data_IF_282267503714
#
_entry.id   IF_282267503714
#
_cell.length_a   1.000
_cell.length_b   1.000
_cell.length_c   1.000
_cell.angle_alpha   90.00
_cell.angle_beta   90.00
_cell.angle_gamma   90.00
#
_symmetry.space_group_name_H-M   'P 1'
#
loop_
_entity.id
_entity.type
_entity.pdbx_description
1 polymer ?
#
# COMPACT_ATOMS: atom_id res chain seq x y z
N UNK A 1 -58.53 -4.95 39.34
CA UNK A 1 -57.69 -3.97 40.10
C UNK A 1 -57.90 -2.50 39.46
N UNK A 2 -58.32 -1.23 39.66
CA UNK A 2 -58.00 -0.03 38.97
C UNK A 2 -56.91 -0.07 38.23
N UNK A 3 -56.40 0.60 37.29
CA UNK A 3 -55.03 1.60 37.20
C UNK A 3 -55.29 2.96 37.74
N UNK A 4 -54.13 3.66 38.14
CA UNK A 4 -54.53 5.05 38.59
C UNK A 4 -54.44 5.50 37.42
N UNK A 5 -55.32 6.53 37.88
CA UNK A 5 -55.51 7.94 36.84
C UNK A 5 -53.85 8.60 36.80
N UNK A 6 -54.03 9.73 35.80
CA UNK A 6 -52.40 10.56 35.85
C UNK A 6 -52.76 11.36 36.13
N UNK A 7 -51.42 11.61 37.18
CA UNK A 7 -51.41 12.84 38.11
C UNK A 7 -51.29 14.25 37.23
N UNK A 8 -51.80 15.42 38.05
CA UNK A 8 -51.94 16.79 37.33
C UNK A 8 -51.00 17.20 36.64
N UNK A 9 -49.54 17.19 37.19
CA UNK A 9 -47.95 17.33 36.38
C UNK A 9 -48.04 16.25 35.63
N UNK A 10 -48.49 15.67 35.19
CA UNK A 10 -48.37 14.38 33.93
C UNK A 10 -49.09 15.22 32.51
N UNK A 11 -50.66 15.98 33.10
CA UNK A 11 -51.27 16.68 32.47
C UNK A 11 -51.14 18.14 31.94
N UNK A 12 -50.18 18.73 32.41
CA UNK A 12 -49.62 19.84 32.49
C UNK A 12 -47.88 19.99 31.16
N UNK A 13 -47.68 18.74 31.19
CA UNK A 13 -46.28 18.88 30.60
C UNK A 13 -47.19 17.57 29.01
N UNK A 14 -48.07 17.62 28.38
CA UNK A 14 -48.32 17.56 27.04
C UNK A 14 -48.53 18.29 26.13
N UNK A 15 -48.45 19.59 26.89
CA UNK A 15 -48.80 20.55 25.83
C UNK A 15 -47.70 21.20 25.41
N UNK A 16 -46.04 20.75 25.76
CA UNK A 16 -45.14 21.25 24.99
C UNK A 16 -44.36 20.12 24.03
N UNK A 17 -45.24 19.24 23.94
CA UNK A 17 -44.92 18.09 22.33
C UNK A 17 -45.54 18.61 20.78
N UNK A 18 -45.31 19.80 20.53
CA UNK A 18 -46.61 19.44 18.94
C UNK A 18 -45.18 19.18 18.30
N UNK A 19 -45.54 18.11 17.31
CA UNK A 19 -44.63 17.76 16.32
C UNK A 19 -44.41 19.50 15.31
N UNK A 20 -42.85 19.37 15.09
CA UNK A 20 -42.69 20.20 13.93
C UNK A 20 -43.64 20.03 12.65
N UNK A 21 -43.64 21.41 12.68
CA UNK A 21 -44.82 21.71 11.32
C UNK A 21 -44.01 21.00 10.04
N UNK A 22 -45.10 20.83 8.98
CA UNK A 22 -44.16 20.00 7.96
C UNK A 22 -43.60 21.03 6.84
N UNK A 23 -42.13 21.12 6.34
CA UNK A 23 -41.18 22.04 5.84
C UNK A 23 -41.63 22.16 4.24
N UNK A 24 -42.69 22.82 4.03
CA UNK A 24 -42.71 23.03 2.81
C UNK A 24 -41.36 23.38 2.12
N UNK A 25 -41.23 22.25 1.28
CA UNK A 25 -39.79 22.69 0.58
C UNK A 25 -40.83 23.68 -0.58
N UNK A 26 -39.89 24.65 -1.07
CA UNK A 26 -40.57 25.17 -2.22
C UNK A 26 -39.99 24.58 -3.43
N UNK A 27 -40.44 24.66 -4.23
CA UNK A 27 -39.79 24.22 -5.59
C UNK A 27 -38.14 24.41 -5.95
N UNK A 28 -37.55 23.77 -5.90
CA UNK A 28 -36.04 24.49 -6.89
C UNK A 28 -36.85 25.19 -8.30
N UNK A 29 -35.46 26.29 -8.35
CA UNK A 29 -35.79 26.73 -9.36
C UNK A 29 -34.99 26.34 -10.43
N UNK A 30 -35.78 26.27 -11.86
CA UNK A 30 -35.77 25.13 -12.69
C UNK A 30 -34.37 26.07 -14.07
N UNK A 31 -33.27 25.72 -13.45
CA UNK A 31 -32.14 26.03 -14.70
C UNK A 31 -32.71 26.35 -16.02
N UNK A 32 -32.34 27.39 -16.71
CA UNK A 32 -32.34 27.57 -17.88
C UNK A 32 -31.85 26.40 -19.31
N UNK A 33 -31.85 25.86 -20.02
CA UNK A 33 -31.73 24.56 -20.54
C UNK A 33 -29.93 25.04 -21.03
N UNK A 34 -29.09 24.54 -20.63
CA UNK A 34 -27.84 24.54 -21.36
C UNK A 34 -27.83 24.26 -22.74
N UNK A 35 -26.86 25.54 -23.64
CA UNK A 35 -27.02 25.44 -24.82
C UNK A 35 -25.88 24.41 -24.96
N UNK A 36 -26.46 23.40 -25.90
CA UNK A 36 -25.36 22.58 -26.26
C UNK A 36 -25.30 22.72 -27.40
N UNK A 37 -23.33 23.18 -27.07
CA UNK A 37 -22.76 23.13 -28.41
C UNK A 37 -22.31 22.20 -28.94
N UNK A 38 -22.92 21.88 -30.23
CA UNK A 38 -22.24 20.25 -31.19
C UNK A 38 -20.97 19.95 -31.21
N UNK A 39 -20.38 18.77 -30.77
CA UNK A 39 -19.02 18.24 -31.01
C UNK A 39 -18.45 18.77 -32.45
N UNK A 40 -17.21 19.29 -31.89
CA UNK A 40 -16.33 19.80 -33.35
C UNK A 40 -15.64 18.24 -33.18
N UNK A 41 -15.78 17.99 -34.53
CA UNK A 41 -15.24 16.65 -35.38
C UNK A 41 -13.50 17.16 -35.03
N UNK A 42 -12.95 15.73 -34.45
CA UNK A 42 -11.40 15.98 -34.59
C UNK A 42 -10.92 16.12 -35.33
N UNK A 43 -9.93 16.94 -35.90
CA UNK A 43 -8.97 17.07 -37.02
C UNK A 43 -8.43 15.72 -37.41
N UNK A 44 -8.01 15.29 -38.55
CA UNK A 44 -7.21 13.98 -38.36
C UNK A 44 -5.76 14.98 -38.04
N UNK A 45 -5.17 13.99 -37.00
CA UNK A 45 -3.66 13.95 -37.44
C UNK A 45 -2.61 13.81 -37.82
N UNK A 46 -1.94 14.30 -38.30
CA UNK A 46 -1.16 14.24 -39.62
C UNK A 46 -0.48 12.46 -39.23
N UNK A 47 -0.49 11.78 -40.66
CA UNK A 47 0.30 10.82 -40.51
C UNK A 47 1.38 10.90 -40.77
N UNK A 48 2.11 10.44 -39.53
CA UNK A 48 3.48 10.37 -39.66
C UNK A 48 4.14 9.11 -40.58
N UNK A 49 4.70 9.29 -42.08
CA UNK A 49 5.61 8.74 -42.80
C UNK A 49 6.79 8.45 -42.20
N UNK A 50 6.73 6.68 -42.16
CA UNK A 50 8.12 6.12 -40.94
C UNK A 50 9.11 6.42 -41.96
N UNK A 51 10.49 7.01 -41.57
CA UNK A 51 11.55 7.40 -42.06
C UNK A 51 12.69 5.32 -42.49
N UNK A 52 12.68 5.85 -43.61
CA UNK A 52 13.44 4.00 -44.16
C UNK A 52 14.89 3.80 -43.35
N UNK A 53 14.84 2.30 -42.66
CA UNK A 53 15.55 2.19 -41.67
C UNK A 53 17.03 2.15 -42.78
N UNK A 54 18.20 2.65 -42.12
CA UNK A 54 19.47 2.57 -43.02
C UNK A 54 20.04 1.11 -42.82
N UNK A 55 20.33 0.59 -44.25
CA UNK A 55 20.88 -0.81 -44.72
C UNK A 55 22.22 -0.88 -43.74
N UNK A 56 22.63 -2.42 -43.16
CA UNK A 56 23.48 -1.89 -42.45
C UNK A 56 24.69 -2.46 -43.48
N UNK A 57 26.04 -1.67 -42.92
CA UNK A 57 27.13 -1.40 -43.93
C UNK A 57 27.89 -2.76 -43.50
N UNK A 58 28.44 -3.36 -44.13
CA UNK A 58 28.78 -4.66 -44.67
C UNK A 58 30.29 -4.89 -43.04
N UNK A 59 30.53 -5.35 -42.02
CA UNK A 59 31.36 -5.45 -41.13
C UNK A 59 33.12 -6.24 -41.98
N UNK A 60 33.90 -5.29 -41.87
CA UNK A 60 35.13 -6.03 -42.35
C UNK A 60 35.50 -6.97 -41.68
N UNK A 61 36.73 -7.85 -42.67
CA UNK A 61 36.71 -9.15 -42.20
C UNK A 61 37.61 -9.00 -40.95
N UNK A 62 37.60 -9.66 -39.41
CA UNK A 62 38.64 -9.57 -38.75
C UNK A 62 40.03 -10.58 -38.31
N UNK A 63 41.09 -9.60 -38.85
CA UNK A 63 41.92 -10.35 -38.74
C UNK A 63 42.39 -11.06 -37.48
N UNK A 64 42.61 -12.12 -37.44
CA UNK A 64 42.86 -13.03 -36.03
C UNK A 64 44.16 -12.07 -35.49
N UNK A 65 43.87 -12.21 -34.19
CA UNK A 65 44.94 -10.97 -33.22
C UNK A 65 45.66 -12.38 -32.38
N UNK A 66 46.96 -13.01 -32.79
CA UNK A 66 47.75 -13.38 -31.61
C UNK A 66 47.27 -13.91 -30.48
N UNK A 67 47.03 -14.83 -29.69
CA UNK A 67 47.24 -15.15 -28.60
C UNK A 67 47.99 -14.21 -27.65
N UNK A 68 47.58 -13.09 -26.78
CA UNK A 68 47.87 -12.48 -25.71
C UNK A 68 47.60 -13.27 -24.47
N UNK A 69 48.64 -13.89 -23.87
CA UNK A 69 49.17 -14.55 -22.49
C UNK A 69 48.60 -13.66 -21.63
N UNK A 70 47.68 -14.13 -20.71
CA UNK A 70 46.85 -13.18 -19.85
C UNK A 70 47.80 -12.96 -18.59
N UNK A 71 48.12 -11.34 -18.14
CA UNK A 71 49.12 -11.32 -17.18
C UNK A 71 48.09 -11.54 -16.15
N UNK A 72 48.02 -11.93 -14.92
CA UNK A 72 47.53 -12.53 -13.93
C UNK A 72 46.97 -10.56 -13.45
N UNK A 73 45.91 -10.20 -13.30
CA UNK A 73 45.45 -9.30 -12.28
C UNK A 73 46.17 -8.95 -11.05
N UNK A 74 46.61 -7.63 -10.59
CA UNK A 74 47.43 -7.35 -9.50
C UNK A 74 46.41 -8.18 -8.30
N UNK A 75 46.94 -8.49 -7.70
CA UNK A 75 45.80 -9.32 -6.15
C UNK A 75 45.73 -7.96 -5.35
N UNK A 76 44.58 -7.34 -6.00
CA UNK A 76 44.40 -6.32 -4.58
C UNK A 76 43.92 -6.88 -3.39
N UNK A 77 44.08 -6.70 -2.27
CA UNK A 77 43.56 -7.28 -0.76
C UNK A 77 41.74 -6.63 -0.62
N UNK A 78 41.11 -8.14 -0.45
CA UNK A 78 39.63 -7.84 -0.51
C UNK A 78 40.26 -6.40 0.81
N UNK A 79 38.36 -5.38 0.64
CA UNK A 79 38.32 -4.66 1.51
C UNK A 79 38.04 -5.46 2.83
N UNK A 80 38.31 -5.71 3.86
CA UNK A 80 38.07 -5.95 5.16
C UNK A 80 36.59 -5.99 5.35
N UNK A 81 36.03 -7.82 4.76
CA UNK A 81 34.78 -8.14 5.16
C UNK A 81 34.51 -7.80 6.78
N UNK A 82 33.99 -6.98 6.88
CA UNK A 82 33.34 -7.02 7.94
C UNK A 82 32.20 -7.60 8.24
N UNK A 83 32.23 -8.70 9.39
CA UNK A 83 31.43 -9.75 9.11
C UNK A 83 30.04 -9.31 9.85
N UNK A 84 29.04 -9.38 8.78
CA UNK A 84 27.84 -8.59 9.35
C UNK A 84 27.33 -9.18 10.57
N UNK A 85 27.27 -7.87 10.90
CA UNK A 85 27.36 -8.28 12.53
C UNK A 85 25.38 -9.13 12.52
N UNK A 86 25.49 -10.11 13.60
CA UNK A 86 24.36 -11.15 14.15
C UNK A 86 23.39 -9.56 14.07
N UNK A 87 22.56 -9.32 13.52
CA UNK A 87 21.77 -8.23 13.77
C UNK A 87 20.42 -9.04 14.95
N UNK A 88 20.76 -9.11 16.40
CA UNK A 88 20.20 -9.20 16.90
C UNK A 88 18.75 -8.43 16.49
N UNK A 89 17.25 -9.59 16.48
CA UNK A 89 16.09 -8.80 15.68
C UNK A 89 15.69 -8.18 16.85
N UNK A 90 15.01 -7.16 16.41
CA UNK A 90 14.19 -6.23 17.84
C UNK A 90 13.41 -7.06 18.38
N UNK A 91 13.07 -7.24 19.65
CA UNK A 91 12.39 -8.39 20.21
C UNK A 91 11.46 -7.35 20.76
N UNK A 92 10.68 -6.61 20.34
CA UNK A 92 9.64 -5.91 20.47
C UNK A 92 8.17 -6.27 19.99
N UNK A 93 7.08 -6.53 20.27
CA UNK A 93 5.98 -6.99 19.86
C UNK A 93 5.58 -8.55 20.01
N UNK A 94 4.97 -8.83 19.41
CA UNK A 94 4.30 -10.49 18.84
C UNK A 94 5.61 -11.79 18.42
N UNK A 95 5.85 -12.85 19.12
CA UNK A 95 6.91 -13.19 18.22
C UNK A 95 5.84 -13.47 17.41
N UNK A 96 6.51 -13.29 15.81
CA UNK A 96 5.68 -13.73 14.49
C UNK A 96 6.77 -14.28 13.61
N UNK A 97 7.88 -14.13 13.78
CA UNK A 97 9.28 -14.99 13.09
C UNK A 97 9.07 -13.65 11.64
N UNK A 98 9.60 -12.41 12.26
CA UNK A 98 9.71 -11.27 10.92
C UNK A 98 9.81 -11.71 9.65
N UNK A 99 11.15 -12.67 9.42
CA UNK A 99 11.72 -13.40 8.31
C UNK A 99 10.71 -14.18 7.38
N UNK A 100 10.01 -15.13 8.32
CA UNK A 100 8.50 -15.14 7.55
C UNK A 100 7.99 -14.49 7.42
N UNK A 101 7.29 -13.38 7.90
CA UNK A 101 6.13 -12.58 7.45
C UNK A 101 7.04 -11.88 6.21
N UNK A 102 8.35 -11.41 5.93
CA UNK A 102 8.71 -10.92 4.73
C UNK A 102 8.74 -11.90 3.49
N UNK A 103 9.41 -12.92 3.99
CA UNK A 103 9.09 -14.15 3.14
C UNK A 103 7.95 -14.88 2.26
N UNK A 104 6.85 -13.89 3.27
CA UNK A 104 5.41 -14.47 2.44
C UNK A 104 4.96 -13.07 1.51
N UNK A 105 5.35 -11.74 2.06
CA UNK A 105 4.86 -10.85 1.24
C UNK A 105 5.47 -11.27 -0.35
N UNK A 106 4.25 -10.51 -1.09
CA UNK A 106 4.56 -11.65 -2.31
C UNK A 106 5.74 -10.58 -2.90
N UNK A 107 6.15 -9.60 -3.01
CA UNK A 107 7.13 -8.42 -3.45
C UNK A 107 8.38 -9.28 -3.03
N UNK A 108 8.54 -9.98 -2.00
CA UNK A 108 9.78 -10.61 -1.55
C UNK A 108 10.29 -11.67 -1.73
N UNK A 109 9.42 -12.94 -2.37
CA UNK A 109 9.96 -13.94 -2.94
C UNK A 109 9.90 -14.04 -4.58
N UNK A 110 8.66 -14.41 -4.79
CA UNK A 110 8.25 -14.71 -6.33
C UNK A 110 8.16 -13.52 -7.39
N UNK A 111 8.40 -12.38 -6.65
CA UNK A 111 7.96 -11.15 -7.39
C UNK A 111 6.74 -10.61 -7.74
N UNK A 112 5.86 -11.64 -7.50
CA UNK A 112 4.16 -11.23 -7.73
C UNK A 112 3.68 -9.85 -7.06
N UNK A 113 3.66 -8.60 -8.24
CA UNK A 113 3.17 -7.55 -8.31
C UNK A 113 1.95 -7.59 -7.72
N UNK A 114 1.07 -8.43 -8.92
CA UNK A 114 -0.48 -8.36 -8.73
C UNK A 114 -1.19 -9.82 -8.73
N UNK A 115 -1.45 -10.19 -7.12
CA UNK A 115 -1.79 -11.19 -6.48
C UNK A 115 -3.33 -11.28 -7.08
N UNK A 116 -4.23 -10.33 -7.54
CA UNK A 116 -5.64 -10.01 -7.74
C UNK A 116 -5.25 -9.55 -8.73
N UNK A 117 -5.51 -10.44 -10.00
CA UNK A 117 -5.44 -10.10 -11.21
C UNK A 117 -6.05 -11.37 -12.35
N UNK A 118 -6.20 -11.21 -13.47
CA UNK A 118 -7.22 -11.80 -14.71
C UNK A 118 -6.45 -12.93 -14.60
N UNK A 119 -6.97 -13.67 -15.61
CA UNK A 119 -5.94 -15.37 -16.40
C UNK A 119 -5.08 -14.48 -16.92
N UNK A 120 -4.99 -13.38 -17.41
CA UNK A 120 -4.07 -12.48 -18.48
C UNK A 120 -2.82 -11.91 -17.90
N UNK A 121 -2.93 -11.74 -16.44
CA UNK A 121 -2.15 -11.40 -15.64
C UNK A 121 -2.75 -9.33 -15.49
N UNK A 122 -3.69 -9.03 -15.61
CA UNK A 122 -3.93 -7.97 -15.93
C UNK A 122 -4.54 -7.63 -13.85
N UNK A 123 -4.06 -6.77 -13.88
CA UNK A 123 -4.39 -6.40 -11.99
C UNK A 123 -5.95 -5.80 -12.14
N UNK A 124 -6.89 -6.29 -11.44
CA UNK A 124 -8.23 -6.24 -11.05
C UNK A 124 -8.50 -4.76 -10.37
N UNK A 125 -7.25 -4.26 -9.56
CA UNK A 125 -7.16 -3.14 -8.67
C UNK A 125 -6.19 -2.34 -9.38
N UNK A 126 -5.71 -0.60 -8.83
CA UNK A 126 -4.77 -0.06 -9.10
C UNK A 126 -3.92 -0.51 -7.93
N UNK A 127 -4.53 -0.22 -6.80
CA UNK A 127 -4.03 -0.03 -5.66
C UNK A 127 -3.68 -1.19 -5.17
N UNK A 128 -2.57 -1.67 -4.81
CA UNK A 128 -2.46 -3.35 -3.98
C UNK A 128 -1.87 -3.48 -3.21
N UNK A 129 -1.33 -2.70 -2.05
CA UNK A 129 -0.84 -2.03 -0.76
C UNK A 129 -1.17 -3.31 0.13
N UNK A 130 -2.87 -3.05 0.05
CA UNK A 130 -3.47 -3.96 0.85
C UNK A 130 -3.88 -5.66 0.38
N UNK A 131 -3.59 -5.71 -1.08
CA UNK A 131 -3.96 -7.04 -1.33
C UNK A 131 -2.46 -7.69 -1.15
N UNK A 132 -1.79 -7.21 -1.48
CA UNK A 132 -0.01 -7.70 -0.92
C UNK A 132 -0.21 -8.15 0.64
N UNK A 133 -0.14 -6.38 1.38
CA UNK A 133 -0.24 -7.24 2.88
C UNK A 133 -1.36 -8.53 3.20
N UNK A 134 -2.50 -8.45 2.91
CA UNK A 134 -3.48 -9.16 2.73
C UNK A 134 -2.79 -10.31 2.55
N UNK A 135 -2.77 -10.55 1.02
CA UNK A 135 -1.62 -11.96 0.52
C UNK A 135 -0.63 -12.45 2.19
N UNK A 136 0.13 -11.39 2.31
CA UNK A 136 1.01 -11.54 3.67
C UNK A 136 0.58 -12.83 4.67
N UNK A 137 -0.30 -11.69 5.50
CA UNK A 137 -0.82 -12.31 6.37
C UNK A 137 -1.78 -13.37 6.65
N UNK A 138 -2.34 -13.78 5.15
CA UNK A 138 -2.84 -15.17 4.62
C UNK A 138 -2.13 -16.35 5.13
N UNK A 139 -0.99 -15.61 3.79
CA UNK A 139 0.29 -17.07 3.75
C UNK A 139 0.82 -17.22 5.34
N UNK A 140 0.74 -16.32 6.02
CA UNK A 140 1.58 -16.36 7.57
C UNK A 140 0.12 -16.86 8.73
N UNK A 141 -0.40 -17.63 8.42
CA UNK A 141 -1.78 -17.67 8.71
C UNK A 141 -2.46 -16.52 10.25
N UNK A 142 -2.37 -14.88 9.79
CA UNK A 142 -2.84 -14.09 10.24
C UNK A 142 -4.33 -13.80 10.38
N UNK A 143 -4.79 -13.65 8.47
CA UNK A 143 -5.67 -13.40 8.20
C UNK A 143 -6.77 -14.05 8.63
N UNK A 144 -7.09 -15.17 9.35
CA UNK A 144 -8.11 -15.75 10.10
C UNK A 144 -9.34 -14.91 10.87
N UNK A 145 -10.58 -14.81 10.72
CA UNK A 145 -11.35 -14.27 10.99
C UNK A 145 -11.51 -12.60 10.33
N UNK A 146 -10.78 -12.25 9.16
CA UNK A 146 -11.00 -10.79 8.66
C UNK A 146 -12.45 -10.65 8.32
N UNK A 147 -12.79 -9.49 8.42
CA UNK A 147 -14.54 -9.15 8.19
C UNK A 147 -14.60 -8.15 7.57
N UNK A 148 -13.91 -7.30 6.65
CA UNK A 148 -13.82 -6.13 5.91
C UNK A 148 -13.89 -6.48 4.45
N UNK A 149 -13.83 -5.42 3.55
CA UNK A 149 -13.56 -5.46 2.04
C UNK A 149 -12.52 -6.25 1.90
N UNK A 150 -13.22 -7.27 0.67
CA UNK A 150 -12.48 -8.44 -0.01
C UNK A 150 -12.97 -7.84 -1.17
N UNK A 151 -12.33 -9.23 -2.16
CA UNK A 151 -12.20 -8.61 -3.97
C UNK A 151 -13.47 -9.79 -3.71
N UNK A 152 -13.82 -8.87 -4.89
CA UNK A 152 -15.27 -9.99 -5.69
C UNK A 152 -15.17 -11.06 -6.90
N UNK A 153 -13.64 -10.94 -7.24
CA UNK A 153 -13.76 -11.89 -8.59
C UNK A 153 -14.10 -13.22 -8.15
N UNK A 154 -14.38 -13.71 -8.94
CA UNK A 154 -14.88 -15.75 -8.71
C UNK A 154 -13.83 -16.20 -8.67
N UNK A 155 -13.57 -17.18 -7.43
CA UNK A 155 -12.32 -17.81 -7.44
C UNK A 155 -11.37 -16.68 -6.91
N UNK A 156 -11.53 -15.74 -6.46
CA UNK A 156 -10.40 -15.21 -5.71
C UNK A 156 -10.98 -15.12 -4.28
N UNK A 157 -9.96 -15.48 -3.36
CA UNK A 157 -10.45 -15.70 -2.04
C UNK A 157 -8.98 -15.06 -0.84
N UNK A 158 -9.66 -13.84 -0.11
CA UNK A 158 -8.89 -13.32 0.92
C UNK A 158 -7.98 -11.85 0.40
N UNK A 159 -8.22 -11.50 -0.94
CA UNK A 159 -7.54 -10.44 -1.41
C UNK A 159 -8.15 -8.92 -0.43
N UNK A 160 -7.71 -8.42 0.49
CA UNK A 160 -7.76 -7.15 1.20
C UNK A 160 -7.78 -6.05 0.10
N UNK A 161 -8.78 -5.14 0.50
CA UNK A 161 -8.84 -3.85 -0.64
C UNK A 161 -8.30 -2.77 -0.32
N UNK A 162 -8.58 -2.10 1.34
CA UNK A 162 -8.77 -1.01 2.14
C UNK A 162 -7.63 -1.61 2.95
N UNK A 163 -6.65 -0.58 2.78
CA UNK A 163 -5.29 -0.73 4.04
C UNK A 163 -6.09 0.63 5.02
N UNK A 164 -6.56 1.12 5.12
CA UNK A 164 -7.44 1.68 6.69
C UNK A 164 -8.47 0.72 6.90
N UNK A 165 -9.02 -0.34 6.22
CA UNK A 165 -10.07 -1.33 7.09
C UNK A 165 -8.76 -2.97 7.55
N UNK A 166 -7.96 -2.47 6.87
CA UNK A 166 -7.22 -3.81 7.01
C UNK A 166 -6.05 -2.99 8.60
N UNK A 167 -5.80 -2.15 8.73
CA UNK A 167 -4.85 -1.60 9.62
C UNK A 167 -5.58 -1.11 10.73
N UNK A 168 -7.29 -0.56 10.60
CA UNK A 168 -8.09 -0.73 11.92
C UNK A 168 -8.36 -1.90 12.35
N UNK A 169 -8.63 -2.89 11.60
CA UNK A 169 -9.17 -4.62 11.93
C UNK A 169 -7.51 -4.66 12.81
N UNK A 170 -6.76 -4.92 12.21
CA UNK A 170 -5.39 -5.45 12.81
C UNK A 170 -4.93 -4.45 14.83
N UNK A 171 -5.33 -3.02 14.46
CA UNK A 171 -5.77 -2.62 15.95
C UNK A 171 -6.67 -3.16 16.43
N UNK A 172 -7.68 -3.82 16.25
CA UNK A 172 -9.26 -4.47 17.48
C UNK A 172 -8.09 -5.77 17.39
N UNK A 173 -7.08 -6.64 17.21
CA UNK A 173 -6.73 -7.51 17.34
C UNK A 173 -5.40 -7.49 17.91
N UNK A 174 -5.17 -6.85 19.39
CA UNK A 174 -3.84 -6.70 19.69
C UNK A 174 -3.44 -8.03 20.17
N UNK A 175 -3.98 -9.14 20.67
CA UNK A 175 -3.64 -10.29 20.83
C UNK A 175 -2.79 -11.13 20.12
N UNK A 176 -2.76 -10.99 18.72
CA UNK A 176 -2.54 -11.14 17.44
C UNK A 176 -1.17 -10.26 16.63
N UNK A 177 -1.60 -9.26 16.47
CA UNK A 177 -0.78 -7.69 16.18
C UNK A 177 0.18 -7.32 16.98
N UNK A 178 0.08 -7.46 18.72
CA UNK A 178 0.46 -6.28 19.52
C UNK A 178 -0.35 -5.47 19.71
N UNK A 179 0.17 -4.03 20.30
CA UNK A 179 -0.05 -3.39 20.71
C UNK A 179 0.31 -2.14 19.46
N UNK A 180 -0.17 -1.44 18.82
CA UNK A 180 -0.14 -0.47 18.01
C UNK A 180 0.59 0.89 18.61
N UNK A 181 1.58 1.13 17.86
CA UNK A 181 2.18 2.43 17.78
C UNK A 181 1.72 3.30 17.26
N UNK A 182 1.06 4.94 17.34
CA UNK A 182 0.90 5.66 16.70
C UNK A 182 1.26 7.28 17.31
N UNK A 183 2.22 7.81 15.30
CA UNK A 183 2.94 8.78 15.76
C UNK A 183 2.24 9.87 14.30
N UNK A 184 2.91 10.90 14.86
CA UNK A 184 2.38 11.65 13.59
C UNK A 184 3.86 12.77 13.53
N UNK A 185 4.02 13.26 12.28
CA UNK A 185 5.41 14.47 12.30
C UNK A 185 6.47 13.45 12.45
N UNK A 186 7.07 12.00 11.86
CA UNK A 186 7.82 11.59 12.38
C UNK A 186 8.46 11.17 10.67
N UNK A 187 9.91 10.87 10.50
CA UNK A 187 10.42 10.57 9.66
C UNK A 187 10.78 8.72 9.87
N UNK A 188 11.67 7.92 8.76
CA UNK A 188 12.14 6.65 8.88
C UNK A 188 12.96 6.60 10.24
N UNK A 189 13.73 7.12 10.75
CA UNK A 189 14.53 7.52 11.32
C UNK A 189 14.06 7.34 13.03
N UNK A 190 12.76 7.37 13.44
CA UNK A 190 12.04 7.49 14.15
C UNK A 190 11.59 5.46 14.42
N UNK A 191 12.06 4.89 13.76
CA UNK A 191 11.71 3.32 13.22
C UNK A 191 12.55 2.27 13.05
N UNK A 192 13.90 3.20 12.95
CA UNK A 192 15.40 2.06 13.06
C UNK A 192 15.65 1.71 13.79
N UNK A 193 16.22 0.38 12.85
CA UNK A 193 15.93 -0.97 14.27
C UNK A 193 15.08 -1.72 15.15
N UNK A 194 13.60 -1.43 14.49
CA UNK A 194 12.30 -1.82 14.86
C UNK A 194 11.96 -2.48 12.96
N UNK A 195 11.35 -3.98 13.42
CA UNK A 195 10.64 -4.46 12.45
C UNK A 195 9.35 -4.79 12.73
N UNK A 196 8.58 -4.67 11.56
CA UNK A 196 7.25 -4.68 12.09
C UNK A 196 6.24 -5.03 10.72
N UNK A 197 5.16 -4.44 10.87
CA UNK A 197 3.88 -3.93 10.16
C UNK A 197 3.90 -2.32 10.23
N UNK A 198 3.44 -1.64 9.09
CA UNK A 198 3.59 0.01 9.06
C UNK A 198 2.17 0.53 7.96
N UNK A 199 1.79 1.33 8.72
CA UNK A 199 0.35 1.69 7.95
C UNK A 199 0.32 3.36 8.05
N UNK A 200 0.41 3.77 6.86
CA UNK A 200 0.60 5.60 6.26
C UNK A 200 -0.57 5.83 6.04
N UNK A 201 -1.17 6.81 7.29
CA UNK A 201 -2.60 7.18 6.86
C UNK A 201 -2.84 8.61 6.30
N UNK A 202 -3.80 8.88 5.21
CA UNK A 202 -4.10 10.32 4.64
C UNK A 202 -3.07 10.83 4.36
N UNK A 203 -2.01 10.69 3.27
CA UNK A 203 -0.48 10.60 2.31
C UNK A 203 -0.80 11.61 1.30
N UNK A 204 -1.56 10.95 0.71
CA UNK A 204 -1.72 11.28 -1.00
C UNK A 204 -3.40 10.81 -1.41
N UNK A 205 -3.46 11.88 -2.95
CA UNK A 205 -5.15 11.35 -3.46
C UNK A 205 -5.46 12.97 -3.22
N UNK A 206 -6.79 12.81 -3.91
CA UNK A 206 -7.54 13.94 -3.71
C UNK A 206 -7.93 14.38 -1.81
N UNK A 207 -7.44 15.20 -1.50
CA UNK A 207 -7.65 15.71 0.01
C UNK A 207 -7.03 14.77 1.11
N UNK A 208 -5.59 14.23 0.41
CA UNK A 208 -5.29 13.41 1.23
C UNK A 208 -5.47 12.18 2.13
N UNK A 209 -6.83 11.74 1.32
CA UNK A 209 -7.42 10.30 1.93
C UNK A 209 -6.98 9.16 1.39
N UNK A 210 -5.40 9.41 0.61
CA UNK A 210 -4.96 7.83 0.46
C UNK A 210 -4.19 7.19 1.68
N UNK A 211 -4.22 6.01 2.13
CA UNK A 211 -3.11 5.24 2.66
C UNK A 211 -2.48 4.13 2.38
N UNK A 212 -1.17 3.91 3.02
CA UNK A 212 -0.72 2.55 2.83
C UNK A 212 0.06 1.74 3.66
N UNK A 213 0.00 0.35 3.37
CA UNK A 213 0.28 -0.70 4.48
C UNK A 213 1.03 -1.41 3.85
N UNK A 214 2.09 -1.57 4.65
CA UNK A 214 3.29 -2.35 4.59
C UNK A 214 4.35 -3.52 5.85
N UNK A 215 5.21 -3.55 5.50
CA UNK A 215 6.23 -4.20 6.05
C UNK A 215 7.67 -3.69 6.40
N UNK A 216 8.04 -3.38 7.46
CA UNK A 216 8.89 -2.43 7.73
C UNK A 216 10.11 -3.22 8.28
N UNK A 217 11.34 -3.40 7.89
CA UNK A 217 12.48 -4.32 8.13
C UNK A 217 13.61 -3.28 9.24
N UNK A 218 13.42 -2.33 10.07
CA UNK A 218 14.26 -1.86 11.10
C UNK A 218 15.53 -1.21 10.14
N UNK A 219 16.03 -1.62 9.03
CA UNK A 219 16.74 -1.22 8.56
C UNK A 219 17.38 0.80 8.09
N UNK A 220 15.99 0.90 7.23
CA UNK A 220 16.66 2.15 6.39
C UNK A 220 17.41 2.32 5.42
N UNK A 221 17.98 1.38 5.10
CA UNK A 221 19.10 0.96 4.16
C UNK A 221 17.96 0.46 2.45
N UNK A 222 18.74 1.40 1.42
CA UNK A 222 17.93 1.15 0.30
C UNK A 222 19.33 0.28 -0.49
N UNK A 223 18.24 -1.14 0.11
CA UNK A 223 19.14 -2.19 -0.88
C UNK A 223 18.69 -2.07 -2.13
N UNK A 224 19.01 -1.34 -2.85
CA UNK A 224 19.96 -1.40 -4.56
C UNK A 224 20.22 -3.34 -4.78
N UNK A 225 21.18 -3.65 -3.82
CA UNK A 225 21.82 -4.95 -3.81
C UNK A 225 21.72 -5.40 -5.19
N UNK A 226 23.48 -5.43 -5.43
CA UNK A 226 23.88 -5.90 -6.67
C UNK A 226 23.63 -4.83 -7.91
N UNK A 227 22.14 -4.36 -8.15
CA UNK A 227 21.62 -3.75 -9.29
C UNK A 227 21.22 -2.03 -8.90
N UNK A 228 22.12 -1.07 -10.07
CA UNK A 228 21.73 0.29 -10.05
C UNK A 228 20.39 1.01 -9.91
N UNK A 229 19.37 0.24 -10.40
CA UNK A 229 17.88 0.92 -10.57
C UNK A 229 16.96 0.86 -9.33
N UNK A 230 17.82 0.17 -8.25
CA UNK A 230 16.95 -0.55 -6.86
C UNK A 230 16.29 1.24 -6.00
N UNK A 231 15.22 0.94 -5.45
CA UNK A 231 15.20 1.41 -4.48
C UNK A 231 14.91 0.02 -3.50
N UNK A 232 15.40 -0.44 -2.15
CA UNK A 232 15.41 -1.61 -1.75
C UNK A 232 15.13 -1.77 -0.01
N UNK A 233 14.70 -2.37 0.44
CA UNK A 233 13.90 -1.16 1.34
C UNK A 233 13.73 -1.40 3.09
N UNK A 234 13.54 -0.35 3.41
CA UNK A 234 12.94 -0.19 4.56
C UNK A 234 11.15 -0.53 4.32
N UNK A 235 10.45 -0.16 3.16
CA UNK A 235 9.23 -0.81 3.37
C UNK A 235 8.76 -1.56 1.80
N UNK A 236 8.66 -2.97 2.08
CA UNK A 236 8.20 -4.15 0.94
C UNK A 236 7.71 -3.61 -0.09
N UNK A 237 6.98 -2.27 -0.04
CA UNK A 237 6.86 -2.18 -1.65
C UNK A 237 6.35 -0.27 -1.51
N UNK A 238 6.53 0.50 -0.83
CA UNK A 238 6.80 1.49 -0.37
C UNK A 238 8.09 2.36 -0.08
N UNK A 239 7.93 3.65 -0.66
CA UNK A 239 8.53 4.41 -0.91
C UNK A 239 9.10 5.44 0.82
N UNK A 240 9.54 5.87 0.92
CA UNK A 240 10.79 6.55 2.64
C UNK A 240 9.53 7.79 2.90
N UNK A 241 9.72 8.47 1.30
CA UNK A 241 8.85 9.95 2.18
C UNK A 241 7.18 9.85 2.58
N UNK A 242 6.88 8.78 2.58
CA UNK A 242 5.55 8.55 2.75
C UNK A 242 5.59 8.92 4.48
N UNK A 243 6.86 8.54 5.19
CA UNK A 243 6.95 8.72 6.78
C UNK A 243 6.64 10.40 6.92
N UNK A 244 7.13 11.46 6.22
CA UNK A 244 7.25 12.46 6.57
C UNK A 244 5.60 13.07 5.96
N UNK A 245 4.98 12.38 4.79
CA UNK A 245 3.72 12.93 4.24
C UNK A 245 2.79 12.71 4.64
N UNK A 246 3.16 11.81 5.75
CA UNK A 246 1.48 11.14 6.07
C UNK A 246 0.94 11.70 7.26
N UNK A 247 -0.60 11.83 7.48
CA UNK A 247 -1.01 12.44 8.81
C UNK A 247 -0.52 11.80 10.55
N UNK A 248 -0.65 10.41 10.29
CA UNK A 248 -0.31 9.82 11.55
C UNK A 248 0.42 8.22 10.53
N UNK A 249 1.30 7.62 11.27
CA UNK A 249 2.15 6.69 11.53
C UNK A 249 1.59 5.68 12.13
N UNK A 250 1.22 4.41 11.84
CA UNK A 250 0.60 3.27 12.63
C UNK A 250 1.45 2.12 12.68
N UNK A 251 2.50 1.71 13.86
CA UNK A 251 3.26 0.55 13.84
C UNK A 251 3.17 -0.16 14.36
N UNK A 252 3.52 -1.58 14.47
CA UNK A 252 3.40 -2.77 15.35
C UNK A 252 4.67 -3.81 15.33
N UNK A 253 5.40 -3.43 15.93
CA UNK A 253 6.80 -4.24 16.47
C UNK A 253 6.32 -6.00 16.06
N UNK A 254 6.96 -6.35 15.83
CA UNK A 254 7.46 -7.73 15.63
C UNK A 254 8.67 -7.88 15.49
N UNK A 255 8.51 -9.40 16.31
CA UNK A 255 10.20 -10.24 16.04
C UNK A 255 9.83 -11.40 15.52
#
# INVERSE_FOLDING_TARGET
>A
MPSPSPTLWERLFSWLRRPPAPVITLPTPVEPPVSITPPQNPVPAPTVTPTPTPLPTPTPPVTPVPPVTPVPPPVIPAPPVTPLGTMTLPTEGPNLDFRKLWRNHPTSGEGEVFPCRDEEGVPHFDNQCAILMGTCLLRSGLLHGYDKTTCWYRGHKGHTLRAQELSGWMRRHPERFGRVEVRSNVSWGAYKGRTGFICFHNFWGAGNQGDHIDLWDGTGIIRRELDPSLEGPGLADGAFDYFERSEEVWFWPVH
#
